data_IF_985632092544
#
_entry.id   IF_985632092544
#
_cell.length_a   1.000
_cell.length_b   1.000
_cell.length_c   1.000
_cell.angle_alpha   90.00
_cell.angle_beta   90.00
_cell.angle_gamma   90.00
#
_symmetry.space_group_name_H-M   'P 1'
#
loop_
_entity.id
_entity.type
_entity.pdbx_description
1 polymer ?
#
# COMPACT_ATOMS: atom_id res chain seq x y z
N UNK A 1 -22.72 -10.53 -28.96
CA UNK A 1 -21.66 -9.47 -27.61
C UNK A 1 -22.93 -8.71 -26.52
N UNK A 2 -22.01 -9.84 -24.94
CA UNK A 2 -22.51 -8.90 -24.12
C UNK A 2 -22.08 -7.75 -23.64
N UNK A 3 -22.58 -6.68 -23.02
CA UNK A 3 -22.12 -5.47 -23.29
C UNK A 3 -21.55 -5.54 -21.69
N UNK A 4 -20.68 -5.23 -21.01
CA UNK A 4 -19.80 -4.97 -19.90
C UNK A 4 -21.06 -3.89 -19.16
N UNK A 5 -20.92 -4.08 -17.41
CA UNK A 5 -21.86 -3.83 -17.09
C UNK A 5 -21.21 -2.14 -16.50
N UNK A 6 -21.87 -1.23 -15.94
CA UNK A 6 -20.98 0.13 -14.92
C UNK A 6 -20.36 -0.28 -14.11
N UNK A 7 -20.28 -1.27 -13.12
CA UNK A 7 -20.44 -2.20 -11.97
C UNK A 7 -18.65 -2.81 -12.13
N UNK A 8 -18.73 -3.71 -13.62
CA UNK A 8 -17.60 -4.42 -14.23
C UNK A 8 -16.35 -3.41 -14.49
N UNK A 9 -17.03 -2.51 -15.33
CA UNK A 9 -16.06 -1.10 -15.66
C UNK A 9 -15.23 -1.29 -14.43
N UNK A 10 -16.26 -0.43 -13.22
CA UNK A 10 -15.40 -0.07 -12.28
C UNK A 10 -14.73 -1.05 -11.55
N UNK A 11 -15.17 -2.14 -10.97
CA UNK A 11 -13.81 -3.33 -10.82
C UNK A 11 -12.99 -3.48 -11.53
N UNK A 12 -12.71 -3.36 -13.12
CA UNK A 12 -11.54 -3.61 -13.58
C UNK A 12 -10.72 -2.06 -13.45
N UNK A 13 -11.26 -1.02 -13.48
CA UNK A 13 -10.77 0.12 -13.17
C UNK A 13 -9.89 -0.03 -11.51
N UNK A 14 -11.00 -0.48 -10.93
CA UNK A 14 -10.17 -0.56 -9.21
C UNK A 14 -8.93 -1.84 -9.76
N UNK A 15 -8.77 -2.80 -10.27
CA UNK A 15 -7.85 -3.82 -10.22
C UNK A 15 -6.89 -2.68 -10.81
N UNK A 16 -6.76 -2.64 -12.03
CA UNK A 16 -5.76 -1.21 -12.84
C UNK A 16 -5.17 -0.69 -11.40
N UNK A 17 -5.49 0.33 -11.39
CA UNK A 17 -5.18 0.89 -10.11
C UNK A 17 -4.52 0.30 -8.91
N UNK A 18 -4.47 -0.48 -8.16
CA UNK A 18 -4.10 -1.67 -7.35
C UNK A 18 -3.02 -2.13 -8.32
N UNK A 19 -2.80 -2.56 -9.38
CA UNK A 19 -1.67 -2.80 -10.23
C UNK A 19 -0.33 -2.24 -10.50
N UNK A 20 -1.40 -0.93 -10.61
CA UNK A 20 0.11 0.46 -10.94
C UNK A 20 0.46 1.10 -9.48
N UNK A 21 -0.25 0.64 -8.32
CA UNK A 21 0.60 0.58 -7.07
C UNK A 21 1.55 -0.21 -6.59
N UNK A 22 1.20 -1.53 -7.16
CA UNK A 22 2.12 -2.69 -7.26
C UNK A 22 3.33 -2.28 -7.42
N UNK A 23 3.05 -2.02 -8.64
CA UNK A 23 4.42 -1.63 -9.88
C UNK A 23 5.42 -0.50 -9.47
N UNK A 24 4.51 0.68 -9.22
CA UNK A 24 5.27 1.84 -8.73
C UNK A 24 6.15 1.74 -7.05
N UNK A 25 5.19 0.58 -6.43
CA UNK A 25 5.79 0.11 -4.51
C UNK A 25 7.32 -0.69 -5.01
N UNK A 26 6.98 -1.41 -5.92
CA UNK A 26 7.99 -2.82 -5.93
C UNK A 26 9.31 -1.44 -6.87
N UNK A 27 9.16 -0.24 -7.99
CA UNK A 27 10.42 0.30 -8.48
C UNK A 27 10.75 0.94 -7.24
N UNK A 28 9.97 1.53 -6.45
CA UNK A 28 10.18 2.75 -5.13
C UNK A 28 11.32 1.63 -4.27
N UNK A 29 11.00 -0.03 -3.90
CA UNK A 29 11.76 -0.84 -3.00
C UNK A 29 12.62 -0.98 -3.77
N UNK A 30 13.18 -0.98 -5.21
CA UNK A 30 14.61 -1.46 -5.93
C UNK A 30 15.61 -0.08 -5.92
N UNK A 31 15.07 0.95 -6.25
CA UNK A 31 15.56 2.41 -6.60
C UNK A 31 15.96 3.57 -5.02
N UNK A 32 14.49 3.36 -4.12
CA UNK A 32 14.50 4.51 -3.46
C UNK A 32 13.46 5.12 -3.49
N UNK A 33 12.81 5.79 -2.21
CA UNK A 33 11.89 6.83 -2.39
C UNK A 33 11.73 8.28 -3.63
N UNK A 34 12.84 8.54 -3.45
CA UNK A 34 13.52 10.34 -4.42
C UNK A 34 13.95 9.95 -5.40
N UNK A 35 14.34 8.54 -6.12
CA UNK A 35 14.06 8.43 -7.26
C UNK A 35 13.27 8.93 -8.20
N UNK A 36 13.86 9.07 -9.48
CA UNK A 36 13.21 10.00 -10.66
C UNK A 36 13.91 9.40 -11.90
N UNK A 37 13.06 8.55 -12.65
CA UNK A 37 13.56 8.10 -13.93
C UNK A 37 13.92 9.97 -14.98
N UNK A 38 14.68 9.97 -15.48
CA UNK A 38 15.09 11.22 -16.55
C UNK A 38 14.23 11.58 -17.40
N UNK A 39 13.05 10.98 -17.83
CA UNK A 39 12.16 11.13 -18.80
C UNK A 39 10.96 11.65 -17.97
N UNK A 40 11.19 11.05 -16.49
CA UNK A 40 9.45 11.39 -15.50
C UNK A 40 9.56 12.86 -14.91
N UNK A 41 8.60 13.63 -14.82
CA UNK A 41 8.28 14.80 -14.33
C UNK A 41 8.79 14.52 -12.58
N UNK A 42 8.00 13.01 -12.18
CA UNK A 42 7.56 12.97 -11.07
C UNK A 42 8.67 12.05 -10.13
N UNK A 43 8.96 11.98 -8.99
CA UNK A 43 9.92 10.90 -8.49
C UNK A 43 8.60 9.82 -7.82
N UNK A 44 9.28 8.64 -7.45
CA UNK A 44 8.95 7.43 -7.09
C UNK A 44 7.69 7.90 -5.91
N UNK A 45 8.48 8.27 -4.81
CA UNK A 45 7.18 8.73 -4.21
C UNK A 45 5.57 9.78 -4.32
N UNK A 46 5.94 10.56 -5.20
CA UNK A 46 4.74 11.25 -5.75
C UNK A 46 4.32 10.48 -6.90
N UNK A 47 4.35 9.56 -7.10
CA UNK A 47 3.78 8.67 -8.07
C UNK A 47 3.28 7.59 -7.58
N UNK A 48 3.69 7.39 -6.29
CA UNK A 48 2.67 6.30 -5.10
C UNK A 48 1.37 7.29 -4.80
N UNK A 49 1.52 8.43 -4.85
CA UNK A 49 0.26 9.01 -3.57
C UNK A 49 -0.75 9.34 -5.30
N UNK A 50 0.00 9.34 -6.46
CA UNK A 50 -1.29 9.19 -7.46
C UNK A 50 -1.87 8.50 -7.71
N UNK A 51 -1.07 7.09 -7.93
CA UNK A 51 -2.11 6.02 -7.79
C UNK A 51 -2.77 5.08 -6.27
N UNK A 52 -2.59 5.97 -5.73
CA UNK A 52 -3.55 5.24 -4.42
C UNK A 52 -4.20 6.78 -4.26
N UNK A 53 -4.86 8.00 -4.45
CA UNK A 53 -5.35 8.65 -4.69
C UNK A 53 -6.51 8.40 -6.02
N UNK A 54 -6.22 7.63 -6.96
CA UNK A 54 -7.06 7.37 -8.15
C UNK A 54 -7.50 5.92 -7.53
N UNK A 55 -6.90 4.64 -6.84
CA UNK A 55 -7.63 3.81 -6.43
C UNK A 55 -8.72 4.06 -5.03
N UNK A 56 -8.65 5.22 -4.56
CA UNK A 56 -9.41 5.89 -3.26
C UNK A 56 -10.65 6.23 -3.97
N UNK A 57 -10.67 7.25 -5.56
CA UNK A 57 -11.72 7.57 -5.95
C UNK A 57 -12.54 6.46 -6.28
N UNK A 58 -11.64 5.55 -7.35
CA UNK A 58 -13.16 4.05 -7.79
C UNK A 58 -13.39 3.68 -6.08
N UNK A 59 -12.75 3.12 -5.17
CA UNK A 59 -13.91 2.87 -4.21
C UNK A 59 -15.17 4.03 -3.91
N UNK A 60 -14.71 5.62 -4.04
CA UNK A 60 -15.65 6.26 -4.27
C UNK A 60 -16.85 6.17 -5.26
N UNK A 61 -16.36 5.91 -6.34
CA UNK A 61 -17.28 5.58 -7.50
C UNK A 61 -17.91 4.23 -7.39
N UNK A 62 -17.33 3.40 -6.46
CA UNK A 62 -17.80 2.38 -6.57
C UNK A 62 -18.87 2.56 -5.47
N UNK A 63 -18.84 3.28 -4.27
CA UNK A 63 -19.59 3.46 -3.29
C UNK A 63 -20.93 4.10 -3.35
N UNK A 64 -20.35 4.91 -4.82
CA UNK A 64 -21.76 6.12 -5.42
C UNK A 64 -22.46 5.17 -6.47
N UNK A 65 -21.96 5.15 -7.03
CA UNK A 65 -22.94 3.64 -8.43
C UNK A 65 -23.39 2.66 -7.84
N UNK A 66 -22.84 1.76 -6.98
CA UNK A 66 -23.31 0.15 -6.83
C UNK A 66 -23.28 -0.07 -5.17
N UNK A 67 -23.79 -1.14 -4.56
CA UNK A 67 -24.00 -1.48 -3.32
C UNK A 67 -22.98 -1.72 -3.07
N UNK A 68 -21.75 -1.44 -3.23
CA UNK A 68 -20.64 -1.83 -2.78
C UNK A 68 -20.04 -1.62 -1.57
N UNK A 69 -20.66 -0.39 -0.78
CA UNK A 69 -21.03 -0.14 0.90
C UNK A 69 -19.33 -0.37 1.36
N UNK A 70 -18.54 -0.07 0.77
CA UNK A 70 -17.17 -0.22 2.17
C UNK A 70 -16.97 1.11 2.54
N UNK A 71 -16.53 0.87 3.80
CA UNK A 71 -16.05 1.93 4.98
C UNK A 71 -14.85 0.84 5.73
N UNK A 72 -14.08 2.11 6.16
CA UNK A 72 -12.80 1.93 6.45
C UNK A 72 -12.99 1.10 7.60
N UNK A 73 -12.33 0.07 8.11
CA UNK A 73 -12.47 -0.61 9.53
C UNK A 73 -10.82 -0.54 10.26
N UNK A 74 -11.10 1.08 11.04
CA UNK A 74 -9.72 1.19 11.76
C UNK A 74 -9.43 0.35 12.38
N UNK A 75 -10.23 -0.54 13.46
CA UNK A 75 -9.58 -1.70 14.48
C UNK A 75 -8.49 -2.78 13.24
N UNK A 76 -9.70 -2.96 12.25
CA UNK A 76 -9.06 -4.23 11.50
C UNK A 76 -7.53 -3.72 10.69
N UNK A 77 -7.37 -2.16 10.04
CA UNK A 77 -6.02 -1.70 9.99
C UNK A 77 -5.24 -1.74 10.83
N UNK A 78 -5.74 -1.14 12.85
CA UNK A 78 -4.66 -1.38 13.38
C UNK A 78 -4.42 -3.28 14.04
N UNK A 79 -4.52 -3.65 13.84
CA UNK A 79 -4.99 -5.21 14.12
C UNK A 79 -3.65 -5.81 12.73
N UNK A 80 -4.04 -4.97 11.85
CA UNK A 80 -2.64 -5.88 10.65
C UNK A 80 -1.39 -5.09 10.47
N UNK A 81 -1.50 -4.22 11.33
CA UNK A 81 -0.07 -3.03 11.64
C UNK A 81 0.65 -3.90 12.96
N UNK A 82 -0.07 -4.04 13.97
CA UNK A 82 0.38 -4.86 14.86
C UNK A 82 1.03 -6.33 14.55
N UNK A 83 0.53 -6.52 13.29
CA UNK A 83 0.99 -7.85 12.96
C UNK A 83 1.87 -8.03 11.82
N UNK A 84 1.95 -6.83 11.44
CA UNK A 84 3.08 -6.22 10.30
C UNK A 84 4.51 -6.33 11.51
N UNK A 85 3.93 -5.59 12.39
CA UNK A 85 5.24 -4.86 13.28
C UNK A 85 5.94 -6.44 14.08
N UNK A 86 5.38 -7.36 13.88
CA UNK A 86 5.47 -8.13 14.68
C UNK A 86 6.48 -9.82 13.70
N UNK A 87 5.87 -9.34 12.50
CA UNK A 87 6.57 -10.12 11.50
C UNK A 87 8.21 -9.29 11.08
N UNK A 88 8.22 -8.07 11.22
CA UNK A 88 9.05 -7.20 11.04
C UNK A 88 10.25 -7.27 12.19
N UNK A 89 10.15 -7.44 13.71
CA UNK A 89 10.51 -7.87 14.73
C UNK A 89 11.15 -9.29 14.22
N UNK A 90 10.53 -10.23 13.51
CA UNK A 90 10.86 -11.66 13.28
C UNK A 90 12.34 -11.51 12.50
N UNK A 91 11.89 -11.07 11.03
CA UNK A 91 13.15 -10.29 10.05
C UNK A 91 13.98 -9.79 10.59
N UNK A 92 14.15 -8.57 11.37
CA UNK A 92 15.35 -8.27 12.03
C UNK A 92 15.84 -9.21 12.97
N UNK A 93 15.73 -9.83 13.68
CA UNK A 93 16.28 -11.24 14.45
C UNK A 93 17.09 -12.04 13.58
N UNK A 94 16.46 -12.51 12.16
CA UNK A 94 16.86 -13.38 11.28
C UNK A 94 18.16 -12.49 10.88
N UNK A 95 18.22 -11.23 10.62
CA UNK A 95 19.30 -9.90 10.25
C UNK A 95 18.81 -10.19 8.27
N UNK A 96 17.13 -10.03 8.41
CA UNK A 96 16.95 -9.82 6.53
C UNK A 96 16.50 -8.79 6.81
N UNK A 97 16.32 -7.61 7.88
CA UNK A 97 16.13 -6.52 7.70
C UNK A 97 16.82 -5.29 8.57
N UNK A 98 17.25 -4.62 7.70
CA UNK A 98 18.21 -3.64 8.56
C UNK A 98 17.25 -2.10 8.69
N UNK A 99 18.38 -1.01 9.13
CA UNK A 99 18.06 0.25 9.87
C UNK A 99 16.42 0.73 9.68
N UNK A 100 15.79 0.18 10.87
CA UNK A 100 14.58 0.30 11.07
C UNK A 100 14.56 1.34 12.08
N UNK A 101 13.38 1.87 12.28
CA UNK A 101 13.11 3.55 13.11
C UNK A 101 13.41 3.02 14.43
N UNK A 102 14.28 3.92 15.30
CA UNK A 102 15.13 3.41 16.76
C UNK A 102 13.93 3.03 17.62
N UNK A 103 12.02 3.75 17.16
CA UNK A 103 11.12 2.78 18.32
C UNK A 103 10.81 0.98 18.09
N UNK A 104 11.78 0.56 17.08
CA UNK A 104 11.21 -1.03 17.15
C UNK A 104 12.89 -1.75 17.68
N UNK A 105 13.87 -0.86 18.18
CA UNK A 105 14.71 -1.20 18.90
C UNK A 105 14.69 -1.41 20.23
N UNK A 106 14.00 -0.72 20.75
CA UNK A 106 13.59 0.00 22.42
C UNK A 106 12.75 -1.88 22.46
N UNK A 107 11.92 -1.91 21.53
CA UNK A 107 11.03 -2.96 22.20
C UNK A 107 11.60 -5.09 22.11
N UNK A 108 12.76 -4.22 21.22
CA UNK A 108 13.53 -5.52 20.95
C UNK A 108 14.60 -5.72 22.09
N UNK A 109 15.08 -4.61 23.14
CA UNK A 109 15.96 -4.81 24.57
C UNK A 109 14.71 -5.22 25.36
N UNK A 110 13.86 -4.95 25.68
CA UNK A 110 12.67 -5.05 26.51
C UNK A 110 12.68 -6.39 27.23
N UNK A 111 12.99 -7.43 26.28
CA UNK A 111 12.57 -8.98 26.72
C UNK A 111 13.85 -9.58 27.29
N UNK A 112 14.19 -9.54 28.36
CA UNK A 112 15.12 -9.92 29.25
C UNK A 112 15.23 -9.67 30.69
N UNK A 113 13.79 -9.48 31.44
CA UNK A 113 13.63 -9.75 32.85
C UNK A 113 12.82 -10.69 33.07
#
# INVERSE_FOLDING_TARGET
>A
MNKMTYEQFLLMKLAEEASEIAQIALKTAQFGMTEKHPDMALNNKERIHLELNDLLAMVDELNTWTQFGFKENYAAKINKIEKLNKYLGYSISLGKVENVPAIFDEAARGGNE
#
